data_IF_323906706006
#
_entry.id   IF_323906706006
#
_cell.length_a   1.000
_cell.length_b   1.000
_cell.length_c   1.000
_cell.angle_alpha   90.00
_cell.angle_beta   90.00
_cell.angle_gamma   90.00
#
_symmetry.space_group_name_H-M   'P 1'
#
loop_
_entity.id
_entity.type
_entity.pdbx_description
1 polymer ?
#
# COMPACT_ATOMS: atom_id res chain seq x y z
N UNK A 1 -44.41 -26.19 8.55
CA UNK A 1 -45.18 -25.46 9.57
C UNK A 1 -45.10 -24.76 10.45
N UNK A 2 -45.61 -23.54 10.49
CA UNK A 2 -45.79 -22.83 11.16
C UNK A 2 -45.21 -21.47 10.78
N UNK A 3 -45.76 -20.73 10.08
CA UNK A 3 -46.97 -19.41 10.34
C UNK A 3 -46.31 -18.34 10.88
N UNK A 4 -46.80 -17.52 10.30
CA UNK A 4 -47.23 -15.87 10.75
C UNK A 4 -46.05 -15.34 11.73
N UNK A 5 -45.83 -13.60 10.88
CA UNK A 5 -47.07 -12.94 11.03
C UNK A 5 -46.23 -11.58 10.32
N UNK A 6 -46.31 -11.49 9.04
CA UNK A 6 -47.61 -9.71 8.79
C UNK A 6 -47.62 -8.78 10.02
N UNK A 7 -47.43 -7.70 9.26
CA UNK A 7 -47.55 -6.87 9.73
C UNK A 7 -46.17 -5.50 10.58
N UNK A 8 -45.94 -4.38 10.23
CA UNK A 8 -46.38 -3.31 10.00
C UNK A 8 -45.96 -2.28 9.09
N UNK A 9 -46.87 -1.83 8.34
CA UNK A 9 -46.36 0.08 7.61
C UNK A 9 -46.78 0.50 8.33
N UNK A 10 -45.58 1.58 8.24
CA UNK A 10 -45.62 2.64 9.01
C UNK A 10 -44.77 3.78 8.14
N UNK A 11 -45.74 4.17 7.48
CA UNK A 11 -45.31 5.29 6.85
C UNK A 11 -44.94 6.96 7.33
N UNK A 12 -43.89 6.83 7.75
CA UNK A 12 -43.71 8.77 7.90
C UNK A 12 -42.59 9.13 6.91
N UNK A 13 -43.19 9.99 6.39
CA UNK A 13 -43.02 11.31 5.66
C UNK A 13 -42.43 11.93 6.77
N UNK A 14 -41.07 12.42 7.07
CA UNK A 14 -40.18 13.73 7.25
C UNK A 14 -39.61 14.51 6.62
N UNK A 15 -39.97 15.31 5.55
CA UNK A 15 -39.17 16.52 5.33
C UNK A 15 -38.86 17.59 6.13
N UNK A 16 -37.42 17.61 5.96
CA UNK A 16 -36.50 18.77 6.81
C UNK A 16 -35.52 19.27 5.76
N UNK A 17 -35.71 19.93 4.92
CA UNK A 17 -34.41 20.78 4.69
C UNK A 17 -34.08 21.36 5.84
N UNK A 18 -32.52 21.31 5.49
CA UNK A 18 -31.79 22.03 6.38
C UNK A 18 -29.81 22.27 5.42
N UNK A 19 -29.91 23.64 4.92
CA UNK A 19 -28.40 24.06 4.78
C UNK A 19 -27.92 24.37 5.60
N UNK A 20 -26.80 23.57 5.73
CA UNK A 20 -25.74 23.38 6.74
C UNK A 20 -24.24 23.90 5.82
N UNK A 21 -23.68 25.10 5.81
CA UNK A 21 -22.46 25.26 5.43
C UNK A 21 -21.94 25.36 6.14
N UNK A 22 -21.13 23.81 6.05
CA UNK A 22 -19.80 23.39 6.87
C UNK A 22 -18.72 23.24 5.56
N UNK A 23 -17.48 24.20 5.65
CA UNK A 23 -16.33 24.39 5.58
C UNK A 23 -15.23 23.25 5.99
N UNK A 24 -15.49 22.03 5.00
CA UNK A 24 -14.32 21.13 5.63
C UNK A 24 -13.12 21.48 4.91
N UNK A 25 -12.00 21.34 5.41
CA UNK A 25 -11.18 21.33 4.55
C UNK A 25 -10.53 19.96 4.52
N UNK A 26 -10.93 19.61 3.15
CA UNK A 26 -10.29 18.50 3.39
C UNK A 26 -9.12 18.06 2.26
N UNK A 27 -8.40 18.33 3.46
CA UNK A 27 -6.99 17.34 3.02
C UNK A 27 -7.27 16.12 2.66
N UNK A 28 -6.64 15.44 1.21
CA UNK A 28 -6.90 14.43 0.86
C UNK A 28 -5.82 13.53 2.03
N UNK A 29 -6.38 13.38 2.75
CA UNK A 29 -5.70 12.07 3.24
C UNK A 29 -4.98 10.59 1.95
N UNK A 30 -3.93 11.22 1.76
CA UNK A 30 -3.71 9.90 0.48
C UNK A 30 -3.94 8.73 0.73
N UNK A 31 -5.23 8.14 0.75
CA UNK A 31 -5.15 6.49 1.02
C UNK A 31 -4.04 5.69 -0.15
N UNK A 32 -3.33 5.13 0.59
CA UNK A 32 -2.00 4.82 -0.15
C UNK A 32 -2.99 3.24 -0.36
N UNK A 33 -3.27 3.27 -1.35
CA UNK A 33 -3.83 2.26 -1.84
C UNK A 33 -2.82 1.33 -1.61
N UNK A 34 -3.30 -0.24 -1.04
CA UNK A 34 -2.25 -1.38 -0.78
C UNK A 34 -2.26 -1.96 -1.98
N UNK A 35 -1.39 -1.52 -2.66
CA UNK A 35 -0.96 -2.40 -3.85
C UNK A 35 -0.83 -3.61 -4.28
N UNK A 36 -1.26 -4.95 -4.28
CA UNK A 36 -1.62 -6.14 -4.40
C UNK A 36 -0.35 -6.42 -5.01
N UNK A 37 0.49 -7.54 -3.78
CA UNK A 37 2.27 -7.87 -4.42
C UNK A 37 1.46 -9.15 -5.84
N UNK A 38 2.42 -8.31 -6.85
CA UNK A 38 2.29 -9.08 -7.71
C UNK A 38 1.34 -8.30 -9.15
N UNK A 39 1.22 -6.91 -8.70
CA UNK A 39 0.33 -5.97 -9.84
C UNK A 39 1.04 -5.51 -11.04
N UNK A 40 2.05 -6.32 -11.30
CA UNK A 40 3.40 -5.58 -12.37
C UNK A 40 3.73 -4.16 -12.34
N UNK A 41 3.76 -3.84 -11.24
CA UNK A 41 4.20 -2.48 -10.76
C UNK A 41 5.53 -2.42 -9.03
N UNK A 42 5.89 -1.54 -9.37
CA UNK A 42 7.08 -1.39 -8.62
C UNK A 42 6.42 -0.49 -7.02
N UNK A 43 6.64 -1.14 -5.91
CA UNK A 43 6.01 -0.77 -4.85
C UNK A 43 7.02 -0.08 -4.01
N UNK A 44 6.68 1.21 -3.54
CA UNK A 44 7.24 1.86 -2.53
C UNK A 44 7.48 1.41 -0.81
N UNK A 45 8.06 1.13 -0.63
CA UNK A 45 8.27 0.88 1.03
C UNK A 45 8.39 1.49 2.09
N UNK A 46 7.69 1.67 2.88
CA UNK A 46 8.08 2.37 4.39
C UNK A 46 9.40 0.89 5.43
N UNK A 47 9.59 1.45 6.70
CA UNK A 47 10.51 0.44 7.42
C UNK A 47 9.49 0.30 7.71
N UNK A 48 8.24 0.11 8.04
CA UNK A 48 7.18 -0.77 8.60
C UNK A 48 6.63 -1.65 7.27
N UNK A 49 6.35 -1.53 6.49
CA UNK A 49 6.47 -2.41 5.08
C UNK A 49 7.47 -3.36 4.90
N UNK A 50 8.89 -2.77 5.16
CA UNK A 50 10.14 -3.65 5.05
C UNK A 50 10.16 -4.61 5.72
N UNK A 51 10.01 -4.41 7.27
CA UNK A 51 10.09 -5.05 8.27
C UNK A 51 8.99 -6.16 7.99
N UNK A 52 7.84 -6.37 7.78
CA UNK A 52 6.84 -7.01 7.28
C UNK A 52 6.80 -7.71 6.44
N UNK A 53 7.22 -7.30 4.81
CA UNK A 53 7.59 -7.93 3.55
C UNK A 53 9.22 -8.29 3.15
N UNK A 54 10.10 -8.00 3.60
CA UNK A 54 11.40 -8.12 3.19
C UNK A 54 12.16 -8.94 4.42
N UNK A 55 12.47 -8.03 5.31
CA UNK A 55 13.34 -8.51 6.40
C UNK A 55 12.60 -8.02 8.09
N UNK A 56 12.61 -8.89 8.75
CA UNK A 56 12.42 -7.57 10.35
C UNK A 56 13.67 -8.20 11.35
N UNK A 57 14.33 -7.33 10.55
CA UNK A 57 15.55 -7.18 12.30
C UNK A 57 15.58 -6.97 13.07
N UNK A 58 14.45 -5.93 13.80
CA UNK A 58 13.90 -5.78 14.70
C UNK A 58 14.12 -7.11 15.68
N UNK A 59 13.16 -8.53 14.65
CA UNK A 59 12.87 -9.26 15.28
C UNK A 59 14.05 -10.66 15.25
N UNK A 60 14.89 -10.42 14.66
CA UNK A 60 15.53 -11.18 13.89
C UNK A 60 16.91 -10.83 14.35
N UNK A 61 17.80 -10.20 14.77
CA UNK A 61 18.69 -9.68 14.29
C UNK A 61 19.96 -10.08 14.11
N UNK A 62 19.80 -11.50 14.24
CA UNK A 62 21.44 -12.34 13.45
C UNK A 62 20.93 -13.11 12.92
N UNK A 63 20.05 -13.60 12.21
CA UNK A 63 19.80 -14.19 11.24
C UNK A 63 18.94 -13.71 10.07
N UNK A 64 19.19 -14.32 9.18
CA UNK A 64 18.24 -13.18 7.79
C UNK A 64 17.33 -14.26 7.31
N UNK A 65 15.78 -13.51 7.64
CA UNK A 65 14.96 -14.41 6.96
C UNK A 65 13.87 -13.70 6.01
N UNK A 66 13.82 -14.12 5.36
CA UNK A 66 13.07 -13.41 3.97
C UNK A 66 11.17 -13.68 4.30
N UNK A 67 10.65 -12.62 4.54
CA UNK A 67 9.21 -12.95 5.08
C UNK A 67 7.91 -12.62 4.09
N UNK A 68 8.80 -12.78 2.57
CA UNK A 68 7.46 -12.56 1.20
C UNK A 68 7.82 -13.85 1.15
N UNK A 69 6.51 -14.30 0.24
CA UNK A 69 6.42 -15.68 -0.42
C UNK A 69 7.12 -15.43 -2.15
N UNK A 70 7.43 -14.62 -2.92
CA UNK A 70 8.15 -13.94 -3.61
C UNK A 70 9.41 -14.23 -3.74
N UNK A 71 10.47 -14.34 -4.79
CA UNK A 71 11.51 -13.40 -5.03
C UNK A 71 11.46 -12.00 -5.42
N UNK A 72 12.30 -11.35 -4.46
CA UNK A 72 12.07 -9.94 -4.83
C UNK A 72 13.51 -8.70 -4.86
N UNK A 73 13.06 -7.96 -5.59
CA UNK A 73 14.63 -7.32 -5.92
C UNK A 73 14.16 -5.93 -4.76
N UNK A 74 14.71 -5.28 -4.19
CA UNK A 74 14.78 -4.28 -3.04
C UNK A 74 15.90 -2.94 -3.57
N UNK A 75 15.36 -2.33 -4.58
CA UNK A 75 16.02 -0.77 -4.83
C UNK A 75 15.95 0.18 -3.75
N UNK A 76 17.11 0.40 -3.35
CA UNK A 76 17.39 1.73 -2.10
C UNK A 76 17.91 2.49 -3.37
N UNK A 77 16.86 3.98 -3.33
CA UNK A 77 17.93 4.89 -3.93
C UNK A 77 17.01 6.74 -3.26
N UNK A 78 18.02 7.77 -4.05
CA UNK A 78 17.81 8.85 -3.75
C UNK A 78 17.26 9.85 -4.47
N UNK A 79 16.62 10.79 -4.22
CA UNK A 79 16.37 11.77 -5.39
C UNK A 79 17.50 12.44 -6.42
N UNK A 80 19.08 12.64 -5.81
CA UNK A 80 19.77 13.28 -5.82
C UNK A 80 20.56 12.15 -7.16
N UNK A 81 20.20 10.93 -6.64
CA UNK A 81 20.95 9.87 -7.50
C UNK A 81 20.59 10.01 -9.05
N UNK A 82 21.66 9.95 -9.84
CA UNK A 82 21.51 10.03 -11.15
C UNK A 82 21.59 8.70 -11.57
N UNK A 83 22.03 7.99 -11.11
CA UNK A 83 22.18 6.61 -12.11
C UNK A 83 21.05 5.71 -11.79
N UNK A 84 20.33 6.14 -10.19
CA UNK A 84 19.22 5.22 -9.60
C UNK A 84 17.98 5.91 -10.83
N UNK A 85 18.53 7.25 -11.15
CA UNK A 85 16.67 7.14 -12.37
C UNK A 85 17.07 6.33 -13.47
N UNK A 86 18.24 6.23 -13.83
CA UNK A 86 18.64 5.59 -15.07
C UNK A 86 17.77 3.67 -14.83
N UNK A 87 18.06 3.34 -13.95
CA UNK A 87 18.17 2.24 -13.30
C UNK A 87 15.86 2.18 -13.49
N UNK A 88 15.51 3.11 -12.65
CA UNK A 88 14.09 3.27 -12.27
C UNK A 88 13.23 2.60 -13.71
N UNK A 89 13.19 3.25 -15.19
CA UNK A 89 12.44 2.62 -15.69
C UNK A 89 12.48 0.96 -16.31
N UNK A 90 13.87 0.49 -15.99
CA UNK A 90 14.20 -0.63 -16.22
C UNK A 90 13.65 -1.84 -14.77
N UNK A 91 13.17 -1.21 -14.00
CA UNK A 91 13.16 -1.86 -12.63
C UNK A 91 11.28 -2.23 -12.92
N UNK A 92 10.68 -0.75 -13.70
CA UNK A 92 9.35 -0.91 -13.98
C UNK A 92 8.97 -1.50 -15.02
N UNK A 93 9.74 -1.99 -16.26
CA UNK A 93 9.67 -2.52 -17.25
C UNK A 93 9.77 -4.18 -16.47
N UNK A 94 10.55 -4.64 -15.50
CA UNK A 94 11.19 -5.76 -14.90
C UNK A 94 9.64 -6.04 -14.46
N UNK A 95 9.31 -5.36 -13.43
CA UNK A 95 7.74 -5.56 -13.29
C UNK A 95 6.80 -5.78 -13.86
N UNK A 96 6.51 -5.46 -14.85
CA UNK A 96 5.55 -5.74 -15.84
C UNK A 96 5.70 -7.26 -16.57
N UNK A 97 7.16 -7.64 -16.99
CA UNK A 97 7.73 -8.57 -17.59
C UNK A 97 7.16 -9.60 -16.43
N UNK A 98 7.42 -9.56 -15.33
CA UNK A 98 7.75 -10.56 -14.44
C UNK A 98 6.44 -11.33 -13.15
N UNK A 99 5.20 -9.90 -13.76
CA UNK A 99 4.26 -10.17 -13.09
C UNK A 99 4.23 -10.83 -12.57
N UNK A 100 3.54 -11.04 -11.06
CA UNK A 100 3.08 -12.62 -10.21
C UNK A 100 4.12 -13.49 -10.52
N UNK A 101 5.53 -13.33 -10.31
CA UNK A 101 6.53 -13.88 -10.40
C UNK A 101 7.76 -13.67 -9.70
N UNK A 102 7.95 -12.39 -9.87
CA UNK A 102 8.95 -11.25 -8.96
C UNK A 102 8.28 -10.04 -7.78
N UNK A 103 8.37 -9.83 -7.08
CA UNK A 103 7.82 -8.60 -6.37
C UNK A 103 9.45 -7.64 -6.59
N UNK A 104 9.09 -6.50 -7.36
CA UNK A 104 9.94 -5.12 -6.76
C UNK A 104 9.67 -3.60 -6.02
N UNK A 105 10.80 -3.71 -5.07
CA UNK A 105 10.00 -2.80 -3.68
C UNK A 105 11.33 -1.37 -4.23
N UNK A 106 10.95 -0.47 -4.05
CA UNK A 106 11.90 0.78 -3.86
C UNK A 106 11.75 1.51 -2.43
N UNK A 107 12.88 1.72 -1.48
CA UNK A 107 13.32 1.87 -0.40
C UNK A 107 13.61 3.22 -0.52
N UNK A 108 13.38 4.35 -0.31
CA UNK A 108 13.63 6.29 -0.27
C UNK A 108 14.70 6.02 1.08
N UNK A 109 16.18 6.01 0.74
CA UNK A 109 16.89 6.36 1.48
C UNK A 109 16.89 7.73 2.67
N UNK A 110 16.43 8.64 1.69
CA UNK A 110 16.22 9.93 2.69
C UNK A 110 14.85 9.91 3.55
N UNK A 111 13.86 9.53 3.13
CA UNK A 111 12.78 9.03 4.31
C UNK A 111 12.68 8.05 5.05
N UNK A 112 13.18 6.84 4.76
CA UNK A 112 13.57 5.74 5.32
C UNK A 112 15.09 5.53 5.65
N UNK A 113 15.32 6.41 6.51
CA UNK A 113 17.24 6.30 7.24
C UNK A 113 17.53 5.47 7.92
N UNK A 114 16.41 4.73 8.65
CA UNK A 114 17.02 3.57 9.41
C UNK A 114 17.14 1.96 8.40
N UNK A 115 16.77 2.08 7.35
CA UNK A 115 16.68 0.72 6.51
C UNK A 115 17.78 1.29 5.36
N UNK A 116 18.91 2.48 5.85
CA UNK A 116 19.77 2.84 4.54
C UNK A 116 21.33 2.21 5.01
#
# INVERSE_FOLDING_TARGET
>A
MNKTILFFLALMLVTTTACGRGNSNNNPVKEETMATEGDGKVIHLTKADFLAKVYNFEKNPKEWKYEGDKPAIVDFYADWCGPCKMVAPILDELAKEYDGQIVIYKVDTEKEQELA
#
